data_IF_185048591768
#
_entry.id   IF_185048591768
#
_cell.length_a   1.000
_cell.length_b   1.000
_cell.length_c   1.000
_cell.angle_alpha   90.00
_cell.angle_beta   90.00
_cell.angle_gamma   90.00
#
_symmetry.space_group_name_H-M   'P 1'
#
loop_
_entity.id
_entity.type
_entity.pdbx_description
1 polymer ?
#
# COMPACT_ATOMS: atom_id res chain seq x y z
N UNK A 1 11.88 35.06 18.10
CA UNK A 1 11.69 33.69 17.36
C UNK A 1 10.83 32.66 18.58
N UNK A 2 9.73 32.26 18.36
CA UNK A 2 8.68 31.45 19.06
C UNK A 2 9.25 30.01 18.56
N UNK A 3 9.54 29.54 18.89
CA UNK A 3 9.78 27.73 18.19
C UNK A 3 8.10 27.42 18.62
N UNK A 4 7.32 27.25 17.23
CA UNK A 4 6.11 26.78 17.38
C UNK A 4 6.05 25.30 18.15
N UNK A 5 5.55 25.39 19.30
CA UNK A 5 4.93 23.77 19.52
C UNK A 5 4.35 23.17 18.52
N UNK A 6 5.00 21.95 18.19
CA UNK A 6 4.31 21.05 16.58
C UNK A 6 4.04 20.12 18.08
N UNK A 7 2.75 20.25 18.06
CA UNK A 7 2.10 19.05 19.01
C UNK A 7 2.06 18.05 17.80
N UNK A 8 1.63 16.88 18.74
CA UNK A 8 2.29 15.19 18.33
C UNK A 8 1.13 15.23 16.61
N UNK A 9 1.28 14.57 15.50
CA UNK A 9 0.51 15.05 14.89
C UNK A 9 -0.73 13.95 14.77
N UNK A 10 -1.26 14.74 14.78
CA UNK A 10 -2.94 13.97 14.35
C UNK A 10 -2.65 12.50 13.56
N UNK A 11 -2.71 11.36 14.57
CA UNK A 11 -3.07 9.75 13.97
C UNK A 11 -4.01 9.92 12.38
N UNK A 12 -3.66 9.63 11.47
CA UNK A 12 -4.14 9.64 10.07
C UNK A 12 -3.89 8.19 9.41
N UNK A 13 -4.48 7.17 9.42
CA UNK A 13 -4.47 5.68 8.72
C UNK A 13 -5.41 5.73 7.41
N UNK A 14 -4.94 4.15 6.68
CA UNK A 14 -6.24 4.59 5.24
C UNK A 14 -6.44 3.07 4.95
N UNK A 15 -7.37 2.61 4.48
CA UNK A 15 -7.62 1.53 3.65
C UNK A 15 -7.75 1.57 2.06
N UNK A 16 -6.43 1.20 1.45
CA UNK A 16 -6.38 1.83 -0.12
C UNK A 16 -6.33 0.48 -0.91
N UNK A 17 -8.12 0.22 -1.51
CA UNK A 17 -8.26 -1.03 -1.94
C UNK A 17 -7.99 -0.72 -3.37
N UNK A 18 -7.50 -1.92 -4.40
CA UNK A 18 -7.46 -1.42 -5.33
C UNK A 18 -9.04 -3.04 -5.73
N UNK A 19 -9.92 -1.90 -6.82
CA UNK A 19 -11.13 -1.90 -7.55
C UNK A 19 -11.10 -3.84 -8.82
N UNK A 20 -10.07 -4.17 -8.21
CA UNK A 20 -10.07 -5.53 -8.81
C UNK A 20 -10.52 -6.98 -9.04
N UNK A 21 -11.43 -6.24 -8.26
CA UNK A 21 -12.75 -7.97 -7.40
C UNK A 21 -13.13 -7.58 -6.12
N UNK A 22 -13.73 -8.26 -5.51
CA UNK A 22 -14.27 -8.20 -4.46
C UNK A 22 -13.53 -8.05 -3.26
N UNK A 23 -13.86 -7.35 -1.76
CA UNK A 23 -12.92 -8.01 -0.75
C UNK A 23 -12.82 -9.37 -0.27
N UNK A 24 -12.00 -10.24 -0.30
CA UNK A 24 -10.94 -11.36 0.10
C UNK A 24 -11.13 -10.70 1.47
N UNK A 25 -10.67 -12.14 2.31
CA UNK A 25 -10.31 -12.35 3.87
C UNK A 25 -8.98 -11.30 3.85
N UNK A 26 -7.47 -11.56 3.02
CA UNK A 26 -6.46 -10.84 3.32
C UNK A 26 -6.79 -9.41 2.88
N UNK A 27 -8.20 -9.52 2.23
CA UNK A 27 -7.99 -7.31 1.99
C UNK A 27 -9.02 -6.95 3.76
N UNK A 28 -9.40 -7.87 4.00
CA UNK A 28 -10.11 -7.64 5.48
C UNK A 28 -9.15 -7.57 6.54
N UNK A 29 -8.47 -8.65 6.59
CA UNK A 29 -7.34 -8.56 7.71
C UNK A 29 -6.34 -6.94 7.40
N UNK A 30 -5.93 -6.27 6.71
CA UNK A 30 -5.15 -5.03 6.45
C UNK A 30 -6.82 -3.81 6.63
N UNK A 31 -8.01 -4.04 6.52
CA UNK A 31 -9.04 -3.52 6.97
C UNK A 31 -8.95 -2.91 7.78
N UNK A 32 -9.28 -4.16 8.84
CA UNK A 32 -9.21 -4.59 9.98
C UNK A 32 -8.46 -4.00 11.01
N UNK A 33 -7.07 -4.60 11.03
CA UNK A 33 -6.23 -3.52 10.97
C UNK A 33 -5.63 -2.30 11.56
N UNK A 34 -5.97 -2.09 10.06
CA UNK A 34 -5.45 -0.48 9.81
C UNK A 34 -6.78 0.05 10.49
N UNK A 35 -8.09 -0.40 10.66
CA UNK A 35 -9.19 0.52 11.05
C UNK A 35 -8.73 0.63 12.88
N UNK A 36 -8.14 -0.99 13.46
CA UNK A 36 -9.01 -1.14 15.05
C UNK A 36 -7.00 0.17 15.57
N UNK A 37 -5.99 0.04 14.75
CA UNK A 37 -4.83 0.88 14.86
C UNK A 37 -5.41 2.82 14.90
N UNK A 38 -6.21 2.93 13.63
CA UNK A 38 -6.47 4.23 13.57
C UNK A 38 -7.49 4.40 15.02
N UNK A 39 -8.43 3.72 15.49
CA UNK A 39 -9.23 4.05 16.54
C UNK A 39 -8.79 3.93 17.67
N UNK A 40 -7.49 2.99 18.01
CA UNK A 40 -7.06 2.83 19.25
C UNK A 40 -6.24 4.27 19.57
N UNK A 41 -5.91 5.01 18.55
CA UNK A 41 -5.20 5.97 18.67
C UNK A 41 -5.84 6.99 18.51
N UNK A 42 -7.06 7.21 18.52
CA UNK A 42 -8.08 8.38 18.21
C UNK A 42 -8.15 9.05 17.23
N UNK A 43 -7.46 8.66 15.75
CA UNK A 43 -7.15 9.20 14.69
C UNK A 43 -8.19 8.91 13.48
N UNK A 44 -7.84 9.48 12.32
CA UNK A 44 -8.63 9.10 11.07
C UNK A 44 -8.21 8.35 10.35
N UNK A 45 -9.40 7.15 9.70
CA UNK A 45 -9.30 6.08 8.82
C UNK A 45 -9.89 6.84 7.64
N UNK A 46 -8.94 6.74 6.76
CA UNK A 46 -9.21 7.34 5.42
C UNK A 46 -9.73 6.06 4.32
N UNK A 47 -10.44 5.93 3.52
CA UNK A 47 -11.20 4.75 2.42
C UNK A 47 -10.68 6.08 0.87
N UNK A 48 -9.57 5.04 0.53
CA UNK A 48 -8.85 5.67 -1.11
C UNK A 48 -9.44 4.27 -1.87
N UNK A 49 -9.85 4.32 -2.80
CA UNK A 49 -9.68 3.69 -3.99
C UNK A 49 -8.81 3.32 -5.48
N UNK A 50 -7.82 2.60 -5.21
CA UNK A 50 -6.71 2.77 -5.72
C UNK A 50 -6.77 2.16 -7.48
N UNK A 51 -7.97 2.73 -7.83
CA UNK A 51 -8.24 2.53 -9.40
C UNK A 51 -7.31 3.26 -10.51
N UNK A 52 -5.76 3.39 -10.02
CA UNK A 52 -4.79 3.74 -11.29
C UNK A 52 -5.18 3.19 -12.34
N UNK A 53 -4.89 1.82 -12.31
CA UNK A 53 -5.12 1.03 -13.12
C UNK A 53 -6.40 0.59 -13.63
N UNK A 54 -6.69 1.38 -14.62
CA UNK A 54 -8.31 0.95 -15.18
C UNK A 54 -8.93 -0.43 -15.93
N UNK A 55 -7.69 -0.33 -16.49
CA UNK A 55 -7.53 -2.07 -17.45
C UNK A 55 -7.96 -3.58 -16.53
N UNK A 56 -7.63 -2.97 -14.80
CA UNK A 56 -7.80 -3.85 -14.09
C UNK A 56 -9.17 -3.76 -12.85
N UNK A 57 -9.98 -2.56 -13.30
CA UNK A 57 -10.52 -2.24 -12.47
C UNK A 57 -12.25 -2.80 -13.04
N UNK A 58 -12.43 -3.77 -11.82
CA UNK A 58 -13.85 -4.50 -12.13
C UNK A 58 -14.69 -3.62 -12.13
N UNK A 59 -15.73 -3.62 -13.10
CA UNK A 59 -17.54 -2.68 -12.88
C UNK A 59 -18.26 -3.15 -11.18
N UNK A 60 -18.84 -2.32 -10.64
CA UNK A 60 -19.31 -2.71 -9.66
C UNK A 60 -18.45 -3.33 -8.06
N UNK A 61 -16.87 -3.23 -8.39
CA UNK A 61 -16.33 -3.67 -7.97
C UNK A 61 -15.91 -2.56 -6.35
N UNK A 62 -15.79 -1.53 -6.56
CA UNK A 62 -15.49 -0.84 -5.54
C UNK A 62 -16.86 -0.24 -4.64
N UNK A 63 -17.82 -0.41 -5.68
CA UNK A 63 -19.46 -0.27 -4.47
C UNK A 63 -19.05 -1.56 -3.50
N UNK A 64 -18.94 -2.31 -4.22
CA UNK A 64 -19.04 -3.87 -3.41
C UNK A 64 -18.36 -4.12 -1.68
N UNK A 65 -16.78 -3.33 -2.42
CA UNK A 65 -16.22 -2.97 -1.55
C UNK A 65 -16.40 -2.07 -0.36
N UNK A 66 -17.35 -0.60 -1.03
CA UNK A 66 -17.72 0.22 0.27
C UNK A 66 -18.82 -0.28 0.83
N UNK A 67 -19.83 -1.12 0.27
CA UNK A 67 -20.91 -1.59 1.00
C UNK A 67 -20.49 -2.93 2.12
N UNK A 68 -19.20 -3.59 1.85
CA UNK A 68 -19.12 -4.86 2.58
C UNK A 68 -17.90 -4.12 3.94
N UNK A 69 -17.68 -2.89 3.60
CA UNK A 69 -17.03 -2.44 4.68
C UNK A 69 -17.64 -1.70 5.70
N UNK A 70 -18.87 -0.68 5.48
CA UNK A 70 -20.28 -0.45 5.62
C UNK A 70 -20.84 -1.65 6.59
N UNK A 71 -21.09 -2.89 6.14
CA UNK A 71 -21.73 -3.98 6.97
C UNK A 71 -20.75 -4.52 7.82
N UNK A 72 -18.97 -4.11 7.58
CA UNK A 72 -18.21 -4.45 8.80
C UNK A 72 -18.30 -3.58 9.99
N UNK A 73 -18.85 -2.75 9.54
CA UNK A 73 -18.73 -1.47 10.74
C UNK A 73 -17.51 -0.74 10.51
N UNK A 74 -16.46 -0.82 9.67
CA UNK A 74 -15.49 -0.21 9.07
C UNK A 74 -15.82 1.05 8.24
N UNK A 75 -16.51 2.51 9.46
CA UNK A 75 -16.56 3.68 9.05
C UNK A 75 -15.33 4.67 8.59
N UNK A 76 -15.43 5.59 7.68
CA UNK A 76 -13.96 6.31 6.76
C UNK A 76 -14.19 7.58 7.20
N UNK A 77 -13.57 8.53 7.85
CA UNK A 77 -14.00 9.56 8.12
C UNK A 77 -14.07 10.78 7.39
N UNK A 78 -13.49 10.62 6.01
CA UNK A 78 -13.85 11.33 5.24
C UNK A 78 -14.15 11.20 3.48
N UNK A 79 -14.77 12.48 2.88
CA UNK A 79 -15.10 11.66 1.22
C UNK A 79 -13.88 10.76 0.71
N UNK A 80 -14.31 9.59 0.24
CA UNK A 80 -13.65 8.42 -0.34
C UNK A 80 -13.38 9.38 -1.07
N UNK A 81 -11.84 8.43 -1.38
CA UNK A 81 -10.92 9.29 -2.66
C UNK A 81 -10.67 8.19 -3.93
N UNK A 82 -10.40 9.05 -4.80
CA UNK A 82 -10.32 8.03 -6.16
C UNK A 82 -9.41 8.19 -6.86
N UNK A 83 -7.86 7.59 -7.31
CA UNK A 83 -6.76 7.41 -7.95
C UNK A 83 -6.74 7.82 -9.49
N UNK A 84 -8.31 7.34 -10.22
CA UNK A 84 -8.59 8.26 -11.35
C UNK A 84 -9.07 9.74 -11.14
N UNK A 85 -9.33 10.35 -10.42
CA UNK A 85 -9.48 11.94 -10.23
C UNK A 85 -8.35 12.49 -10.02
N UNK A 86 -7.08 11.87 -9.86
CA UNK A 86 -5.58 12.56 -9.02
C UNK A 86 -4.41 12.63 -10.24
N UNK A 87 -4.78 12.40 -11.39
CA UNK A 87 -4.07 12.10 -12.73
C UNK A 87 -2.73 13.50 -12.57
N UNK A 88 -3.49 14.71 -12.35
CA UNK A 88 -2.92 15.89 -12.77
C UNK A 88 -1.73 15.93 -11.20
N UNK A 89 -2.39 15.62 -10.25
CA UNK A 89 -1.34 15.43 -9.07
C UNK A 89 -0.12 14.71 -9.20
N UNK A 90 -0.60 13.48 -10.13
CA UNK A 90 0.60 12.50 -10.14
C UNK A 90 1.69 13.35 -11.50
N UNK A 91 1.25 13.99 -12.56
CA UNK A 91 1.98 14.67 -12.91
C UNK A 91 2.78 15.52 -12.90
N UNK A 92 2.09 16.46 -12.09
CA UNK A 92 2.84 17.39 -11.40
C UNK A 92 3.87 16.69 -10.79
N UNK A 93 3.77 15.87 -9.93
CA UNK A 93 4.99 15.36 -9.42
C UNK A 93 6.26 14.95 -9.78
N UNK A 94 5.71 13.91 -11.18
CA UNK A 94 6.48 13.39 -12.11
C UNK A 94 7.24 14.61 -12.88
N UNK A 95 6.81 15.65 -13.20
CA UNK A 95 7.53 17.04 -13.70
C UNK A 95 9.06 17.55 -13.12
N UNK A 96 7.80 17.75 -11.95
CA UNK A 96 8.99 18.35 -10.31
C UNK A 96 10.18 17.14 -10.52
N UNK A 97 10.02 16.10 -10.44
CA UNK A 97 11.05 14.91 -10.51
C UNK A 97 12.21 14.92 -11.41
N UNK A 98 11.34 15.42 -12.70
CA UNK A 98 12.10 15.32 -14.28
C UNK A 98 13.00 16.70 -13.72
N UNK A 99 12.33 17.78 -13.83
CA UNK A 99 13.28 19.35 -13.12
C UNK A 99 14.10 18.74 -12.42
N UNK A 100 14.02 18.28 -11.44
CA UNK A 100 15.43 18.06 -10.97
C UNK A 100 16.20 17.43 -10.87
N UNK A 101 16.40 16.70 -11.99
CA UNK A 101 17.39 15.44 -12.54
C UNK A 101 17.38 14.40 -12.14
N UNK A 102 15.87 13.70 -11.26
CA UNK A 102 15.80 13.10 -10.46
C UNK A 102 15.09 11.23 -11.40
N UNK A 103 14.45 12.31 -12.45
CA UNK A 103 13.57 11.32 -13.27
C UNK A 103 14.19 11.52 -14.91
N UNK A 104 13.98 10.35 -15.67
CA UNK A 104 13.98 10.84 -17.08
C UNK A 104 13.18 9.72 -17.79
N UNK A 105 13.42 10.55 -19.45
CA UNK A 105 12.40 9.12 -20.38
C UNK A 105 13.22 7.86 -20.65
N UNK A 106 12.59 6.92 -20.96
CA UNK A 106 13.05 5.83 -21.26
C UNK A 106 12.53 5.24 -22.31
N UNK A 107 12.69 4.73 -23.15
CA UNK A 107 12.94 4.29 -24.84
C UNK A 107 12.81 2.54 -24.91
N UNK A 108 12.99 1.84 -23.75
CA UNK A 108 13.25 0.60 -23.72
C UNK A 108 11.79 0.01 -23.50
N UNK A 109 11.46 -1.61 -24.42
CA UNK A 109 10.67 -2.10 -24.25
C UNK A 109 10.75 -3.20 -23.20
N UNK A 110 9.69 -3.97 -22.93
CA UNK A 110 10.15 -4.65 -21.61
C UNK A 110 10.63 -6.19 -22.34
N UNK A 111 10.99 -6.68 -23.12
CA UNK A 111 11.57 -7.82 -24.04
C UNK A 111 13.11 -6.96 -23.99
N UNK A 112 13.28 -5.60 -24.68
CA UNK A 112 14.88 -5.69 -23.94
C UNK A 112 15.20 -5.67 -22.71
N UNK A 113 14.59 -5.21 -21.85
CA UNK A 113 15.09 -5.25 -20.37
C UNK A 113 14.82 -6.44 -19.94
N UNK A 114 14.19 -7.40 -20.36
CA UNK A 114 14.26 -8.79 -20.07
C UNK A 114 15.67 -9.93 -20.46
N UNK A 115 16.29 -9.09 -22.10
CA UNK A 115 17.13 -9.54 -22.38
C UNK A 115 18.43 -8.99 -21.93
N UNK A 116 18.67 -7.30 -21.50
CA UNK A 116 19.80 -6.83 -20.72
C UNK A 116 19.89 -6.42 -19.55
N UNK A 117 19.03 -6.73 -18.68
CA UNK A 117 18.79 -6.59 -17.59
C UNK A 117 19.23 -7.67 -16.57
N UNK A 118 19.43 -7.45 -15.38
CA UNK A 118 19.96 -8.66 -14.35
C UNK A 118 19.18 -8.62 -13.31
N UNK A 119 18.82 -10.01 -12.96
CA UNK A 119 17.43 -10.24 -12.17
C UNK A 119 18.04 -9.80 -10.36
N UNK A 120 16.85 -8.76 -10.43
CA UNK A 120 17.13 -7.94 -8.96
C UNK A 120 15.49 -8.61 -8.18
N UNK A 121 15.32 -7.97 -6.71
CA UNK A 121 14.37 -8.68 -5.88
C UNK A 121 12.85 -7.97 -6.29
N UNK A 122 12.71 -7.45 -7.38
CA UNK A 122 11.49 -6.75 -7.79
C UNK A 122 11.27 -7.27 -9.09
N UNK A 123 11.85 -8.24 -10.14
CA UNK A 123 12.29 -8.81 -11.49
C UNK A 123 13.49 -8.01 -11.69
N UNK A 124 13.46 -7.70 -13.19
CA UNK A 124 14.47 -7.10 -13.93
C UNK A 124 14.78 -5.75 -13.43
N UNK A 125 16.26 -5.89 -13.50
CA UNK A 125 17.11 -4.42 -13.15
C UNK A 125 17.11 -3.55 -14.23
N UNK A 126 16.90 -2.79 -14.39
CA UNK A 126 16.74 -1.95 -15.64
C UNK A 126 18.33 -1.76 -15.65
N UNK A 127 19.03 -1.73 -17.11
CA UNK A 127 20.34 -1.98 -17.69
C UNK A 127 20.88 -0.09 -17.95
N UNK A 128 20.12 0.66 -17.47
CA UNK A 128 20.70 2.27 -17.76
C UNK A 128 20.56 2.52 -19.23
N UNK A 129 20.16 2.37 -20.25
CA UNK A 129 20.34 2.37 -21.18
C UNK A 129 20.06 4.12 -21.84
N UNK A 130 18.91 3.73 -21.18
CA UNK A 130 18.51 5.39 -21.19
C UNK A 130 18.71 6.70 -19.98
N UNK A 131 19.84 5.92 -19.28
CA UNK A 131 20.22 7.04 -17.96
C UNK A 131 20.69 8.18 -18.27
N UNK A 132 21.72 8.57 -19.46
CA UNK A 132 22.23 9.86 -19.86
C UNK A 132 21.28 10.47 -21.02
N UNK A 133 20.18 10.00 -21.01
CA UNK A 133 19.55 10.72 -22.29
C UNK A 133 18.79 9.44 -23.40
N UNK A 134 17.49 9.72 -24.02
CA UNK A 134 16.99 9.12 -25.08
C UNK A 134 17.63 8.77 -26.07
N UNK A 135 18.23 7.81 -26.74
CA UNK A 135 18.94 6.86 -27.53
C UNK A 135 17.86 7.88 -29.09
N UNK A 136 19.09 8.12 -30.18
CA UNK A 136 18.43 8.62 -31.38
C UNK A 136 17.62 7.27 -31.76
N UNK A 137 15.82 8.22 -32.24
CA UNK A 137 15.28 7.64 -33.00
C UNK A 137 14.35 6.86 -31.99
N UNK A 138 14.35 6.70 -30.94
CA UNK A 138 13.48 6.22 -29.67
C UNK A 138 12.89 7.16 -29.38
N UNK A 139 11.24 6.81 -29.46
CA UNK A 139 10.38 7.72 -28.54
C UNK A 139 10.23 6.98 -27.26
N UNK A 140 9.58 7.77 -26.42
CA UNK A 140 9.63 8.20 -24.79
C UNK A 140 8.66 7.17 -24.37
N UNK A 141 8.61 6.15 -23.98
CA UNK A 141 7.70 5.67 -23.99
C UNK A 141 7.60 5.11 -21.94
N UNK A 142 8.48 5.56 -21.22
CA UNK A 142 7.93 5.81 -20.19
C UNK A 142 9.09 6.64 -19.00
N UNK A 143 8.46 7.01 -18.00
CA UNK A 143 9.45 7.83 -16.79
C UNK A 143 10.26 7.01 -15.93
N UNK A 144 11.20 6.86 -15.50
CA UNK A 144 12.01 5.93 -14.76
C UNK A 144 12.65 7.25 -13.58
N UNK A 145 12.58 6.53 -12.14
CA UNK A 145 13.08 7.70 -11.33
C UNK A 145 14.71 7.04 -11.24
N UNK A 146 15.53 7.93 -11.23
CA UNK A 146 17.11 7.84 -10.87
C UNK A 146 17.30 6.58 -9.25
N UNK A 147 17.66 5.78 -9.44
CA UNK A 147 18.08 5.13 -8.02
C UNK A 147 19.61 5.54 -7.31
N UNK A 148 19.48 5.64 -6.06
CA UNK A 148 21.50 6.21 -5.47
C UNK A 148 21.45 4.72 -5.00
N UNK A 149 22.88 4.93 -4.93
CA UNK A 149 23.86 3.39 -4.97
C UNK A 149 23.72 3.54 -3.12
N UNK A 150 22.52 3.39 -2.41
CA UNK A 150 23.13 3.26 -0.56
C UNK A 150 21.02 2.65 -0.56
N UNK A 151 21.60 2.24 0.42
CA UNK A 151 20.47 1.29 1.48
C UNK A 151 19.65 2.44 2.15
N UNK A 152 18.11 2.46 1.73
CA UNK A 152 17.28 2.93 2.57
C UNK A 152 16.43 2.32 3.51
N UNK A 153 16.51 2.61 4.56
CA UNK A 153 16.25 2.02 6.16
C UNK A 153 14.89 1.87 6.08
N UNK A 154 13.81 1.00 6.58
CA UNK A 154 13.10 1.16 7.51
C UNK A 154 12.87 0.57 8.37
N UNK A 155 12.31 1.37 9.36
CA UNK A 155 11.95 1.03 11.07
C UNK A 155 10.59 0.48 10.57
N UNK A 156 10.18 -0.83 10.76
CA UNK A 156 8.85 -1.13 10.44
C UNK A 156 7.88 -1.65 11.46
N UNK A 157 7.02 -1.03 11.82
CA UNK A 157 6.53 -1.37 13.59
C UNK A 157 6.62 -2.77 13.57
N UNK A 158 6.13 -4.06 12.98
CA UNK A 158 6.02 -4.97 12.92
C UNK A 158 7.23 -5.75 12.77
N UNK A 159 8.03 -5.47 11.37
CA UNK A 159 8.91 -6.42 10.83
C UNK A 159 10.37 -5.69 11.37
N UNK A 160 10.21 -4.77 12.20
CA UNK A 160 11.27 -3.83 12.49
C UNK A 160 12.43 -3.61 10.96
N UNK A 161 13.77 -3.38 11.62
CA UNK A 161 14.39 -2.47 10.63
C UNK A 161 14.59 -3.24 9.33
N UNK A 162 14.14 -3.05 8.41
CA UNK A 162 14.29 -3.40 6.89
C UNK A 162 15.15 -2.22 6.03
N UNK A 163 15.90 -3.04 5.37
CA UNK A 163 16.72 -1.94 4.38
C UNK A 163 17.03 -2.68 3.27
N UNK A 164 17.12 -1.87 1.88
CA UNK A 164 17.35 -2.43 0.67
C UNK A 164 17.98 -1.40 0.34
N UNK A 165 18.78 -1.57 -0.72
CA UNK A 165 19.77 -0.86 -1.46
C UNK A 165 19.59 -0.82 -2.90
N UNK A 166 18.79 0.30 -3.01
CA UNK A 166 17.67 0.44 -4.56
C UNK A 166 18.58 0.08 -5.88
N UNK A 167 19.63 0.99 -5.82
CA UNK A 167 20.40 0.86 -7.52
C UNK A 167 20.76 -0.78 -7.79
N UNK A 168 21.09 -1.68 -6.45
CA UNK A 168 21.77 -2.68 -6.52
C UNK A 168 20.53 -4.30 -6.40
N UNK A 169 19.56 -3.62 -6.05
CA UNK A 169 18.53 -4.61 -5.71
C UNK A 169 17.30 -4.44 -6.68
N UNK A 170 17.11 -3.20 -6.88
CA UNK A 170 15.74 -2.56 -8.00
C UNK A 170 16.04 -1.87 -9.33
N UNK A 171 17.11 -1.38 -8.84
CA UNK A 171 17.65 -0.49 -10.33
C UNK A 171 16.62 0.88 -10.74
N UNK A 172 17.03 1.45 -11.84
CA UNK A 172 16.01 2.92 -11.97
C UNK A 172 14.29 2.28 -12.42
N UNK A 173 13.58 2.69 -11.41
CA UNK A 173 12.28 1.64 -11.56
C UNK A 173 10.99 3.22 -12.12
N UNK A 174 10.21 2.36 -12.26
CA UNK A 174 9.14 3.29 -13.58
C UNK A 174 8.45 3.96 -12.62
N UNK A 175 8.28 5.25 -12.74
CA UNK A 175 7.45 6.33 -12.10
C UNK A 175 6.27 6.62 -12.99
N UNK A 176 6.22 6.58 -14.22
CA UNK A 176 5.40 6.56 -15.61
C UNK A 176 5.32 5.86 -16.23
N UNK A 177 4.43 4.89 -16.37
CA UNK A 177 4.11 3.87 -17.56
C UNK A 177 3.89 3.77 -18.69
N UNK A 178 4.09 3.05 -19.90
CA UNK A 178 3.68 3.53 -21.06
C UNK A 178 2.38 3.78 -21.83
N UNK A 179 1.28 3.31 -20.97
CA UNK A 179 -0.17 3.78 -20.87
C UNK A 179 -0.73 5.36 -20.67
N UNK A 180 0.96 6.14 -19.85
CA UNK A 180 0.75 7.69 -19.65
C UNK A 180 0.12 7.65 -17.94
N UNK A 181 -0.63 6.43 -17.53
CA UNK A 181 -0.85 6.54 -16.06
C UNK A 181 0.22 6.38 -15.11
N UNK A 182 0.16 6.78 -13.88
CA UNK A 182 1.14 7.04 -12.45
C UNK A 182 1.77 5.33 -12.39
N UNK A 183 2.77 5.13 -12.16
CA UNK A 183 2.94 3.73 -11.25
C UNK A 183 2.67 3.46 -9.82
N UNK A 184 2.56 2.36 -9.47
CA UNK A 184 1.76 2.79 -8.26
C UNK A 184 2.75 2.98 -7.25
N UNK A 185 4.18 2.94 -7.12
CA UNK A 185 4.93 3.29 -5.92
C UNK A 185 5.12 5.14 -6.17
N UNK A 186 4.84 5.77 -7.41
CA UNK A 186 4.75 7.31 -7.30
C UNK A 186 3.40 7.25 -6.47
N UNK A 187 1.73 7.19 -7.15
CA UNK A 187 0.66 7.22 -6.99
C UNK A 187 0.30 7.21 -5.30
N UNK A 188 0.87 6.06 -4.58
CA UNK A 188 0.52 5.89 -3.26
C UNK A 188 0.97 7.09 -2.44
N UNK A 189 2.39 7.36 -3.18
CA UNK A 189 3.51 8.58 -2.10
C UNK A 189 2.59 10.31 -1.92
N UNK A 190 2.13 10.29 -3.52
CA UNK A 190 1.47 11.74 -3.84
C UNK A 190 0.21 11.44 -3.27
N UNK A 191 -0.43 10.47 -3.38
CA UNK A 191 -2.16 10.42 -2.56
C UNK A 191 -1.55 10.64 -0.84
N UNK A 192 -0.64 9.83 -0.30
CA UNK A 192 -0.37 9.57 1.11
C UNK A 192 -0.48 11.03 1.74
N UNK A 193 0.81 11.85 0.91
CA UNK A 193 1.13 13.04 0.74
C UNK A 193 -0.49 14.03 1.15
N UNK A 194 -1.02 13.97 0.49
CA UNK A 194 -2.28 14.64 -0.14
C UNK A 194 -3.42 14.50 1.15
N UNK A 195 -3.56 13.55 1.50
CA UNK A 195 -4.80 12.77 2.77
C UNK A 195 -3.97 13.29 3.85
N UNK A 196 -2.50 13.40 3.83
CA UNK A 196 -1.94 14.11 5.31
C UNK A 196 -1.77 12.24 5.88
N UNK A 197 -1.91 11.02 5.26
CA UNK A 197 -1.53 9.71 6.01
C UNK A 197 -0.41 10.38 6.83
N UNK A 198 -0.40 9.53 8.43
CA UNK A 198 0.64 9.35 9.38
C UNK A 198 1.21 7.87 9.32
N UNK A 199 0.18 7.19 9.15
CA UNK A 199 0.27 5.66 9.44
C UNK A 199 -0.08 5.08 8.61
N UNK A 200 1.12 4.00 7.99
CA UNK A 200 0.29 2.92 6.50
C UNK A 200 0.35 1.57 7.59
N UNK A 201 -0.66 1.22 7.89
CA UNK A 201 -0.93 -0.54 7.97
C UNK A 201 -1.58 -1.08 6.84
N UNK A 202 -0.52 -2.33 6.46
CA UNK A 202 -0.74 -2.82 4.82
C UNK A 202 -0.35 -4.64 5.17
N UNK A 203 -0.38 -4.55 3.57
CA UNK A 203 0.35 -6.28 4.02
C UNK A 203 1.72 -6.55 3.56
N UNK A 204 2.38 -7.44 3.97
CA UNK A 204 3.48 -7.71 3.64
C UNK A 204 3.85 -7.75 2.30
N UNK A 205 2.85 -7.96 1.19
CA UNK A 205 3.59 -8.03 0.24
C UNK A 205 4.19 -6.93 -0.54
N UNK A 206 3.49 -5.45 0.20
CA UNK A 206 4.38 -4.52 0.00
C UNK A 206 5.59 -3.86 0.59
N UNK A 207 5.36 -4.73 1.50
CA UNK A 207 6.77 -4.49 2.45
C UNK A 207 8.42 -4.26 1.45
N UNK A 208 8.19 -5.01 0.60
CA UNK A 208 9.79 -4.56 -0.50
C UNK A 208 8.98 -3.35 -1.43
N UNK A 209 8.17 -2.35 -1.26
CA UNK A 209 7.59 -1.48 -2.10
C UNK A 209 8.47 -0.25 -0.84
N UNK A 210 8.63 -0.43 0.42
CA UNK A 210 8.23 0.88 1.33
C UNK A 210 9.78 1.76 1.00
N UNK A 211 11.32 0.67 0.89
CA UNK A 211 11.92 1.97 0.40
C UNK A 211 11.86 2.38 -0.87
N UNK A 212 11.58 2.29 -1.54
CA UNK A 212 11.31 2.95 -2.94
C UNK A 212 10.51 3.78 -3.08
N UNK A 213 9.31 4.26 -1.91
CA UNK A 213 8.20 4.73 -1.28
C UNK A 213 9.19 5.95 -0.80
N UNK A 214 9.45 5.39 0.25
CA UNK A 214 10.21 6.81 1.37
C UNK A 214 11.69 7.44 0.55
N UNK A 215 12.33 6.76 -0.84
CA UNK A 215 13.11 7.52 -1.21
C UNK A 215 12.40 8.68 -2.25
N UNK A 216 11.27 8.31 -2.57
CA UNK A 216 9.99 9.40 -3.71
C UNK A 216 10.11 10.57 -2.57
N UNK A 217 9.19 10.17 -1.71
CA UNK A 217 9.32 11.09 0.08
C UNK A 217 10.51 11.85 -0.19
N UNK A 218 11.41 11.36 0.53
CA UNK A 218 12.97 12.18 0.19
C UNK A 218 13.01 13.40 -0.67
N UNK A 219 12.85 12.80 -2.13
CA UNK A 219 12.90 13.34 -3.07
C UNK A 219 11.75 14.76 -3.74
N UNK A 220 10.62 14.67 -3.05
CA UNK A 220 9.51 15.34 -3.10
C UNK A 220 9.32 16.06 -2.17
N UNK A 221 10.24 16.20 -0.87
CA UNK A 221 10.15 16.22 0.53
C UNK A 221 8.96 16.28 1.05
N UNK A 222 8.45 14.77 1.19
CA UNK A 222 7.03 14.85 1.56
C UNK A 222 7.73 14.13 3.09
N UNK A 223 6.69 14.07 4.19
CA UNK A 223 6.74 13.36 5.31
C UNK A 223 6.79 12.10 5.37
N UNK A 224 7.95 10.93 6.09
CA UNK A 224 7.27 9.76 5.77
C UNK A 224 6.85 9.15 6.66
N UNK A 225 5.71 8.90 6.53
CA UNK A 225 4.80 7.99 7.39
C UNK A 225 5.64 7.00 8.21
N UNK A 226 4.73 6.05 9.46
CA UNK A 226 5.12 5.02 10.31
C UNK A 226 4.37 4.27 9.36
N UNK A 227 5.28 2.91 9.40
CA UNK A 227 5.13 1.80 8.33
C UNK A 227 4.89 0.68 9.17
N UNK A 228 3.72 0.34 9.33
CA UNK A 228 3.41 -1.82 9.49
C UNK A 228 3.14 -2.70 8.65
N UNK A 229 3.74 -3.84 8.46
CA UNK A 229 3.28 -4.36 7.52
C UNK A 229 2.48 -5.53 8.11
N UNK A 230 1.55 -6.18 7.92
CA UNK A 230 0.87 -7.53 8.10
C UNK A 230 1.32 -8.62 7.20
N UNK A 231 1.35 -9.75 8.33
CA UNK A 231 1.57 -11.06 7.67
C UNK A 231 0.57 -11.21 6.41
N UNK A 232 1.11 -12.09 5.52
CA UNK A 232 0.39 -12.94 4.48
C UNK A 232 -0.88 -13.64 5.21
N UNK A 233 -1.98 -13.46 4.68
CA UNK A 233 -2.92 -14.61 4.83
C UNK A 233 -2.96 -15.52 3.68
N UNK A 234 -2.30 -17.35 3.58
CA UNK A 234 -2.01 -17.79 3.47
C UNK A 234 -2.75 -18.95 2.99
N UNK A 235 -3.09 -19.70 2.00
CA UNK A 235 -3.91 -20.45 1.83
C UNK A 235 -3.39 -22.04 2.34
N UNK A 236 -4.07 -23.53 2.68
CA UNK A 236 -3.22 -24.55 2.87
C UNK A 236 -2.43 -25.18 2.23
N UNK A 237 -1.93 -24.45 0.87
CA UNK A 237 -0.99 -24.97 0.07
C UNK A 237 0.16 -24.14 0.22
N UNK A 238 0.06 -22.95 0.65
CA UNK A 238 1.17 -21.94 1.42
C UNK A 238 1.15 -20.93 0.43
N UNK A 239 0.42 -20.90 -0.84
CA UNK A 239 0.27 -19.49 -1.36
C UNK A 239 -0.74 -18.04 -1.34
N UNK A 240 -0.28 -17.43 -1.43
CA UNK A 240 -1.37 -15.69 -0.97
C UNK A 240 -2.92 -16.17 -1.23
N UNK A 241 -3.28 -16.02 -0.53
CA UNK A 241 -4.85 -16.18 -0.86
C UNK A 241 -5.48 -14.91 -1.65
N UNK A 242 -4.66 -13.71 -1.84
CA UNK A 242 -5.07 -12.48 -2.89
C UNK A 242 -4.95 -12.87 -4.63
N UNK A 243 -4.18 -14.09 -4.90
CA UNK A 243 -3.85 -14.41 -6.01
C UNK A 243 -4.47 -15.83 -6.63
N UNK A 244 -5.61 -16.10 -5.58
CA UNK A 244 -6.08 -17.31 -6.21
C UNK A 244 -7.37 -16.68 -7.40
N UNK A 245 -7.63 -16.77 -8.19
CA UNK A 245 -9.11 -16.84 -8.61
C UNK A 245 -10.25 -17.07 -8.04
N UNK A 246 -10.04 -18.48 -7.15
CA UNK A 246 -10.93 -19.03 -5.81
C UNK A 246 -11.02 -18.01 -4.82
N UNK A 247 -10.32 -16.62 -4.16
CA UNK A 247 -10.27 -16.26 -3.39
C UNK A 247 -11.91 -15.65 -2.91
N UNK A 248 -12.39 -16.66 -2.08
CA UNK A 248 -13.70 -16.08 -1.81
C UNK A 248 -13.89 -14.73 -0.71
N UNK A 249 -15.23 -14.47 -1.71
CA UNK A 249 -15.65 -12.57 -1.16
C UNK A 249 -15.82 -13.31 0.14
N UNK A 250 -16.16 -12.18 1.18
CA UNK A 250 -16.23 -11.69 2.47
C UNK A 250 -17.56 -12.06 2.52
N UNK A 251 -18.33 -12.53 3.12
CA UNK A 251 -20.13 -12.85 3.02
C UNK A 251 -20.34 -11.14 4.14
N UNK A 252 -20.71 -10.59 3.64
CA UNK A 252 -21.07 -9.08 3.77
C UNK A 252 -23.24 -9.60 4.90
N UNK A 253 -23.36 -10.31 4.62
CA UNK A 253 -24.89 -10.60 5.14
C UNK A 253 -24.44 -11.36 7.00
N UNK A 254 -22.80 -11.63 6.93
CA UNK A 254 -22.38 -12.53 8.31
C UNK A 254 -20.92 -11.80 8.64
N UNK A 255 -21.17 -10.74 8.87
CA UNK A 255 -19.71 -10.40 9.44
C UNK A 255 -18.91 -10.57 10.34
N UNK A 256 -19.40 -10.61 10.96
CA UNK A 256 -19.17 -11.47 12.62
C UNK A 256 -18.08 -11.99 12.65
N UNK A 257 -18.30 -13.24 12.32
CA UNK A 257 -17.64 -14.11 12.08
C UNK A 257 -15.93 -14.57 11.63
N UNK A 258 -16.10 -13.36 10.43
CA UNK A 258 -15.25 -12.87 9.92
C UNK A 258 -14.05 -11.83 9.99
N UNK A 259 -14.92 -11.06 10.81
CA UNK A 259 -13.99 -10.10 11.83
C UNK A 259 -13.20 -10.94 12.84
N UNK A 260 -14.27 -11.14 13.52
CA UNK A 260 -13.27 -12.78 14.85
C UNK A 260 -12.37 -13.21 14.20
N UNK A 261 -12.32 -14.30 13.46
CA UNK A 261 -11.55 -14.36 12.42
C UNK A 261 -9.99 -13.62 12.03
N UNK A 262 -10.36 -12.62 11.48
CA UNK A 262 -9.33 -11.60 11.10
C UNK A 262 -8.55 -11.09 12.20
N UNK A 263 -9.09 -11.00 13.23
CA UNK A 263 -8.51 -10.43 14.77
C UNK A 263 -7.61 -11.76 15.47
N UNK A 264 -8.14 -12.94 15.39
CA UNK A 264 -7.72 -13.91 15.88
C UNK A 264 -6.25 -13.83 14.66
N UNK A 265 -6.34 -13.81 13.40
CA UNK A 265 -5.55 -14.22 12.99
C UNK A 265 -3.89 -12.91 13.27
N UNK A 266 -4.50 -11.84 13.36
CA UNK A 266 -3.42 -10.63 13.92
C UNK A 266 -2.80 -10.76 15.21
N UNK A 267 -3.67 -11.83 15.73
CA UNK A 267 -2.69 -12.36 17.31
C UNK A 267 -3.49 -11.89 18.07
N UNK A 268 -4.12 -11.38 18.17
CA UNK A 268 -4.89 -10.22 18.85
C UNK A 268 -5.71 -11.39 20.14
N UNK A 269 -6.06 -10.80 21.03
CA UNK A 269 -6.65 -11.82 22.14
C UNK A 269 -8.22 -12.09 22.00
N UNK A 270 -8.85 -13.40 22.28
CA UNK A 270 -10.07 -13.47 22.11
C UNK A 270 -10.81 -12.54 22.98
N UNK A 271 -11.66 -12.02 22.05
CA UNK A 271 -12.87 -11.23 22.88
C UNK A 271 -14.40 -11.71 22.90
N UNK A 272 -14.30 -11.54 24.32
CA UNK A 272 -15.57 -12.32 25.01
C UNK A 272 -16.74 -12.85 24.04
N UNK A 273 -17.60 -14.12 24.40
CA UNK A 273 -18.13 -14.80 24.07
C UNK A 273 -19.76 -13.61 23.74
N UNK A 274 -19.36 -12.40 24.48
CA UNK A 274 -20.56 -11.77 24.78
C UNK A 274 -21.01 -10.80 23.17
N UNK A 275 -19.80 -10.82 22.73
CA UNK A 275 -19.46 -9.98 21.21
C UNK A 275 -20.73 -10.37 20.33
N UNK A 276 -22.25 -9.93 20.44
CA UNK A 276 -23.10 -10.78 19.85
C UNK A 276 -23.44 -10.04 18.61
N UNK A 277 -22.67 -8.62 18.15
CA UNK A 277 -22.97 -8.15 16.48
C UNK A 277 -22.02 -7.35 16.26
N UNK A 278 -21.77 -6.47 15.25
CA UNK A 278 -20.65 -5.76 14.88
C UNK A 278 -20.29 -4.82 15.76
N UNK A 279 -20.95 -4.05 16.32
CA UNK A 279 -20.91 -2.85 17.01
C UNK A 279 -20.27 -3.49 18.73
N UNK A 280 -20.60 -4.44 19.14
CA UNK A 280 -20.35 -4.82 20.19
C UNK A 280 -19.00 -5.42 19.72
N UNK A 281 -18.40 -5.70 18.88
CA UNK A 281 -17.47 -6.75 18.54
C UNK A 281 -16.06 -5.12 19.12
N UNK A 282 -16.41 -4.29 17.59
CA UNK A 282 -15.74 -3.00 17.80
C UNK A 282 -15.45 -2.22 18.99
N UNK A 283 -16.71 -2.35 20.00
CA UNK A 283 -16.48 -1.62 21.11
C UNK A 283 -15.31 -2.68 22.05
N UNK A 284 -15.15 -3.62 21.81
CA UNK A 284 -14.35 -4.60 22.55
C UNK A 284 -13.13 -4.25 21.77
N UNK A 285 -12.91 -4.57 20.42
CA UNK A 285 -11.52 -4.96 19.70
C UNK A 285 -11.11 -4.01 19.85
N UNK A 286 -10.92 -1.82 19.98
CA UNK A 286 -10.27 -1.16 19.87
C UNK A 286 -9.67 -0.85 20.83
N UNK A 287 -10.32 -0.81 21.98
CA UNK A 287 -9.41 -0.50 23.39
C UNK A 287 -8.23 -1.60 23.55
N UNK A 288 -8.86 -3.07 23.10
CA UNK A 288 -7.59 -4.06 22.78
C UNK A 288 -6.67 -4.43 21.85
N UNK A 289 -6.94 -3.47 21.56
CA UNK A 289 -5.77 -3.49 19.91
C UNK A 289 -4.38 -3.50 20.61
N UNK A 290 -3.70 -4.09 20.05
CA UNK A 290 -1.97 -4.70 20.08
C UNK A 290 -1.39 -4.84 19.17
N UNK A 291 -0.27 -3.62 18.75
CA UNK A 291 0.63 -3.77 17.65
C UNK A 291 1.87 -4.92 17.77
N UNK A 292 1.80 -5.37 19.41
CA UNK A 292 2.63 -6.17 20.20
C UNK A 292 2.42 -7.31 19.58
N UNK A 293 1.24 -7.76 19.44
CA UNK A 293 0.64 -9.21 19.18
C UNK A 293 1.21 -9.75 17.55
N UNK A 294 0.94 -8.88 17.07
CA UNK A 294 0.60 -8.81 15.59
C UNK A 294 1.96 -9.69 15.40
N UNK A 295 1.30 -11.15 14.67
CA UNK A 295 2.51 -11.94 14.60
C UNK A 295 3.12 -11.11 12.62
N UNK A 296 4.86 -11.53 12.89
CA UNK A 296 5.60 -11.40 11.87
C UNK A 296 5.84 -12.67 11.14
N UNK A 297 5.52 -13.85 11.07
CA UNK A 297 5.38 -14.77 10.26
C UNK A 297 4.26 -15.04 9.52
N UNK A 298 4.41 -14.86 8.19
CA UNK A 298 2.81 -15.55 7.53
C UNK A 298 2.46 -16.78 8.15
N UNK A 299 1.07 -17.17 8.56
CA UNK A 299 0.69 -18.13 8.98
C UNK A 299 -0.70 -18.31 7.67
N UNK A 300 -0.95 -20.01 8.46
CA UNK A 300 -2.05 -20.55 7.54
C UNK A 300 -3.26 -19.85 7.68
N UNK A 301 -4.01 -19.83 7.05
CA UNK A 301 -6.11 -19.88 7.45
C UNK A 301 -6.13 -20.97 7.83
N UNK A 302 -6.20 -21.63 9.18
CA UNK A 302 -6.95 -22.63 9.57
C UNK A 302 -8.36 -21.65 10.08
N UNK A 303 -9.30 -21.95 9.44
CA UNK A 303 -11.01 -22.06 8.80
C UNK A 303 -11.70 -22.50 9.82
#
# INVERSE_FOLDING_TARGET
MQAAHRGTPHYTGRFAPSPSGPLHFGSLVAAVASYADARRHQGEWLLRIDDVDEARTVAGAADHIMKTLEAFGLEWDRAVNWQSRRKNHYLAAIDQLVAMGFAYPCGCSRSEIERLGRRGAAGMIYPGTCRTGLPVGRTNRSIRLRTPARSIVVDDRFYGLIGQNLAAEIGDFVIRRTDGFAAYQLAVVVDDQIEGITHVVRGADLLASTPRQIYLQELLNYPNPQYGHLPLVLDAGGQKLSKQDSARPVRMEAPLPALKAAWRFLGQADLDEGCADVEAFWTAAIPAWSTATVPTKSSHLIL
#
